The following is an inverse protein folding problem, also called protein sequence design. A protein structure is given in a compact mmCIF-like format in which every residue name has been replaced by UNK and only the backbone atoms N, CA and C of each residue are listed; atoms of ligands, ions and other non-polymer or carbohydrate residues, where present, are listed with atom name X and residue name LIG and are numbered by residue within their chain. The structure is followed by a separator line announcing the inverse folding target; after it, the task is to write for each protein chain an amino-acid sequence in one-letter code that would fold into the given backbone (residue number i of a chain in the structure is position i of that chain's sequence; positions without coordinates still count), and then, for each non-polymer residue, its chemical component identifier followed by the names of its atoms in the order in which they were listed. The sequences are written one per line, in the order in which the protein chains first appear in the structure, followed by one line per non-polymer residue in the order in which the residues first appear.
data_IF_198589260005
#
_entry.id   IF_198589260005
#
_cell.length_a   1.000
_cell.length_b   1.000
_cell.length_c   1.000
_cell.angle_alpha   90.00
_cell.angle_beta   90.00
_cell.angle_gamma   90.00
#
_symmetry.space_group_name_H-M   'P 1'
#
loop_
_entity.id
_entity.type
_entity.pdbx_description
1 polymer ?
#
# COMPACT_ATOMS: atom_id res chain seq x y z
N UNK A 1 -6.47 17.86 -17.36
CA UNK A 1 -5.98 16.74 -17.79
C UNK A 1 -4.92 16.55 -17.68
N UNK A 2 -3.98 15.93 -16.70
CA UNK A 2 -2.80 15.63 -17.39
C UNK A 2 -2.57 14.44 -17.97
N UNK A 3 -1.03 14.76 -19.09
CA UNK A 3 -1.03 13.74 -19.89
C UNK A 3 -1.23 12.65 -19.56
N UNK A 4 -1.86 11.38 -20.32
CA UNK A 4 -2.16 9.54 -19.98
C UNK A 4 -0.37 9.63 -19.86
N UNK A 5 -0.03 8.81 -18.66
CA UNK A 5 1.18 8.24 -18.47
C UNK A 5 1.41 6.96 -18.84
N UNK A 6 2.19 6.83 -20.84
CA UNK A 6 2.28 5.40 -21.50
C UNK A 6 3.20 4.71 -20.97
N UNK A 7 3.14 4.07 -19.52
CA UNK A 7 3.91 3.34 -18.86
C UNK A 7 3.00 2.08 -18.36
N UNK A 8 3.85 1.03 -19.81
CA UNK A 8 2.85 -0.03 -19.71
C UNK A 8 4.48 -0.97 -18.95
N UNK A 9 4.11 -2.07 -17.77
CA UNK A 9 5.41 -2.86 -17.77
C UNK A 9 5.48 -2.24 -16.56
N UNK A 10 6.20 -1.55 -15.42
CA UNK A 10 6.57 -1.61 -14.57
C UNK A 10 5.98 -2.68 -13.60
N UNK A 11 7.43 -3.41 -13.69
CA UNK A 11 7.51 -4.22 -12.79
C UNK A 11 7.75 -4.03 -11.35
N UNK A 12 6.13 -4.33 -10.53
CA UNK A 12 6.10 -3.84 -9.29
C UNK A 12 7.53 -3.90 -8.26
N UNK A 13 7.75 -3.08 -7.65
CA UNK A 13 9.40 -2.97 -7.13
C UNK A 13 9.48 -4.41 -6.09
N UNK A 14 10.49 -4.98 -5.98
CA UNK A 14 10.30 -5.67 -4.94
C UNK A 14 9.62 -5.96 -3.70
N UNK A 15 9.93 -4.69 -2.67
CA UNK A 15 9.40 -4.44 -1.75
C UNK A 15 7.61 -3.87 -1.83
N UNK A 16 6.96 -4.13 -2.28
CA UNK A 16 5.45 -4.06 -2.45
C UNK A 16 4.72 -5.48 -1.94
N UNK A 17 5.90 -6.68 -2.92
CA UNK A 17 5.57 -7.92 -2.41
C UNK A 17 5.52 -7.84 -0.47
N UNK A 18 6.55 -7.34 0.17
CA UNK A 18 6.82 -7.56 1.27
C UNK A 18 6.17 -6.26 2.41
N UNK A 19 5.50 -5.48 1.74
CA UNK A 19 4.83 -4.76 2.20
C UNK A 19 3.16 -5.20 2.47
N UNK A 20 2.65 -6.19 1.25
CA UNK A 20 1.25 -6.60 1.22
C UNK A 20 1.40 -7.68 2.28
N UNK A 21 2.67 -8.68 1.61
CA UNK A 21 2.86 -9.88 2.87
C UNK A 21 2.64 -8.96 4.29
N UNK A 22 3.35 -7.88 4.96
CA UNK A 22 3.25 -7.93 6.04
C UNK A 22 1.56 -7.21 6.73
N UNK A 23 0.99 -6.57 5.44
CA UNK A 23 -0.28 -6.31 5.85
C UNK A 23 -1.14 -7.33 5.42
N UNK A 24 -0.94 -8.04 4.94
CA UNK A 24 -1.66 -10.21 5.10
C UNK A 24 -1.54 -10.27 6.44
N UNK A 25 -0.09 -10.85 6.62
CA UNK A 25 0.27 -11.25 8.16
C UNK A 25 -0.98 -10.84 9.03
N UNK A 26 -0.99 -9.36 9.02
CA UNK A 26 -1.68 -8.80 10.25
C UNK A 26 -3.25 -8.77 10.12
N UNK A 27 -3.75 -9.19 9.16
CA UNK A 27 -5.03 -9.03 8.68
C UNK A 27 -5.19 -10.76 9.46
N UNK A 28 -4.73 -11.50 8.47
CA UNK A 28 -4.59 -13.16 9.16
C UNK A 28 -4.64 -13.46 11.03
N UNK A 29 -3.70 -12.81 11.26
CA UNK A 29 -3.51 -12.28 12.96
C UNK A 29 -4.76 -11.62 13.60
N UNK A 30 -5.50 -10.96 12.98
CA UNK A 30 -6.28 -10.40 13.62
C UNK A 30 -8.01 -10.96 13.35
N UNK A 31 -7.89 -11.28 11.82
CA UNK A 31 -8.83 -12.12 11.90
C UNK A 31 -9.48 -13.85 12.32
N UNK A 32 -7.83 -14.40 11.98
CA UNK A 32 -7.54 -15.82 13.05
C UNK A 32 -7.65 -15.42 14.34
N UNK A 33 -7.39 -14.72 15.26
CA UNK A 33 -7.95 -14.72 16.67
C UNK A 33 -9.52 -14.68 16.84
N UNK A 34 -10.35 -13.86 16.04
CA UNK A 34 -11.54 -13.21 15.81
C UNK A 34 -12.32 -14.69 15.39
N UNK A 35 -11.95 -15.56 13.93
CA UNK A 35 -12.35 -16.54 13.59
C UNK A 35 -12.24 -17.90 14.46
N UNK A 36 -11.03 -17.69 15.29
CA UNK A 36 -11.65 -18.67 16.36
C UNK A 36 -12.59 -18.56 17.37
N UNK A 37 -12.67 -17.44 17.96
CA UNK A 37 -13.04 -16.97 18.88
C UNK A 37 -14.74 -17.60 18.42
N UNK A 38 -14.97 -16.73 17.21
CA UNK A 38 -16.35 -17.34 16.33
C UNK A 38 -16.45 -18.86 16.42
N UNK A 39 -15.36 -19.80 15.85
CA UNK A 39 -15.82 -21.45 15.56
C UNK A 39 -15.85 -21.41 17.12
N UNK A 40 -15.58 -21.34 18.37
CA UNK A 40 -15.44 -21.51 19.80
C UNK A 40 -17.40 -21.51 20.33
N UNK A 41 -17.53 -20.55 19.96
CA UNK A 41 -18.96 -20.02 20.40
C UNK A 41 -19.96 -20.37 19.31
N UNK A 42 -19.47 -20.89 18.44
CA UNK A 42 -20.71 -21.39 17.51
C UNK A 42 -20.81 -22.80 17.67
N UNK A 43 -20.02 -23.54 18.36
CA UNK A 43 -20.00 -24.76 18.96
C UNK A 43 -21.58 -25.04 19.67
N UNK A 44 -21.77 -24.00 20.45
CA UNK A 44 -23.04 -24.20 21.14
C UNK A 44 -24.49 -24.09 19.90
N UNK A 45 -24.37 -23.31 18.85
CA UNK A 45 -25.26 -23.12 18.07
C UNK A 45 -26.07 -24.60 17.31
N UNK A 46 -27.16 -24.93 17.44
CA UNK A 46 -27.81 -26.14 16.83
C UNK A 46 -27.97 -26.24 15.12
N UNK A 47 -28.13 -24.89 14.79
CA UNK A 47 -26.79 -24.76 12.87
C UNK A 47 -26.15 -25.31 12.77
N UNK A 48 -24.72 -24.96 13.84
CA UNK A 48 -23.26 -25.20 13.37
C UNK A 48 -22.96 -26.60 13.83
N UNK A 49 -23.77 -27.65 15.02
CA UNK A 49 -23.55 -29.01 15.21
C UNK A 49 -24.09 -29.81 13.89
N UNK A 50 -24.93 -29.01 13.11
CA UNK A 50 -25.34 -29.97 11.90
C UNK A 50 -24.27 -30.03 10.69
N UNK A 51 -23.11 -29.04 10.60
CA UNK A 51 -22.72 -28.71 9.76
C UNK A 51 -20.99 -29.76 9.57
N UNK A 52 -20.86 -30.30 8.35
CA UNK A 52 -19.73 -31.14 8.12
C UNK A 52 -18.43 -30.11 8.26
N UNK A 53 -17.57 -30.68 8.96
CA UNK A 53 -16.12 -30.54 9.28
C UNK A 53 -15.45 -29.48 8.11
N UNK A 54 -15.47 -30.16 6.77
CA UNK A 54 -15.23 -29.41 5.53
C UNK A 54 -15.75 -28.17 5.51
N UNK A 55 -17.38 -27.85 5.95
CA UNK A 55 -17.72 -26.48 5.89
C UNK A 55 -17.41 -25.61 6.75
N UNK A 56 -17.41 -26.17 8.13
CA UNK A 56 -16.56 -25.53 9.51
C UNK A 56 -15.16 -24.67 8.44
N UNK A 57 -14.42 -25.84 8.07
CA UNK A 57 -12.62 -25.31 8.24
C UNK A 57 -12.85 -24.37 6.78
N UNK A 58 -14.02 -24.48 5.83
CA UNK A 58 -14.29 -23.59 4.54
C UNK A 58 -14.54 -21.83 5.41
N UNK A 59 -15.40 -21.91 6.34
CA UNK A 59 -16.13 -20.96 6.86
C UNK A 59 -15.27 -20.25 7.77
N UNK A 60 -14.02 -20.75 8.25
CA UNK A 60 -12.90 -20.04 9.33
C UNK A 60 -11.87 -19.76 7.84
N UNK A 61 -11.29 -20.26 6.97
CA UNK A 61 -10.53 -19.71 6.27
C UNK A 61 -10.89 -19.07 5.58
N UNK A 62 -12.55 -19.00 4.31
CA UNK A 62 -13.09 -17.99 4.35
C UNK A 62 -13.07 -16.41 4.94
N UNK A 63 -12.93 -16.35 5.95
CA UNK A 63 -12.70 -15.24 7.16
C UNK A 63 -11.44 -14.91 7.33
N UNK A 64 -10.86 -15.94 7.43
CA UNK A 64 -9.15 -15.27 7.85
C UNK A 64 -8.75 -15.04 6.36
N UNK A 65 -9.07 -15.02 5.36
CA UNK A 65 -8.18 -15.14 3.93
C UNK A 65 -9.25 -13.62 3.66
N UNK A 66 -9.82 -13.57 3.97
CA UNK A 66 -10.60 -12.04 3.76
C UNK A 66 -10.18 -10.90 4.27
N UNK A 67 -9.93 -11.24 5.75
CA UNK A 67 -9.26 -10.31 6.63
C UNK A 67 -8.08 -10.15 6.25
N UNK A 68 -7.46 -11.06 5.77
CA UNK A 68 -5.91 -10.45 5.13
C UNK A 68 -5.41 -9.71 4.20
N UNK A 69 -6.54 -10.14 3.48
CA UNK A 69 -6.87 -9.38 1.92
C UNK A 69 -6.99 -8.15 1.95
N UNK A 70 -7.85 -7.53 3.10
CA UNK A 70 -8.20 -6.26 3.24
C UNK A 70 -7.08 -5.32 4.00
N UNK A 71 -6.24 -6.10 4.52
CA UNK A 71 -5.66 -5.33 5.57
C UNK A 71 -4.11 -5.57 4.57
N UNK A 72 -3.86 -6.24 3.71
CA UNK A 72 -2.99 -5.86 2.84
C UNK A 72 -2.95 -5.24 1.44
N UNK A 73 -4.40 -4.76 1.00
CA UNK A 73 -4.76 -3.58 0.04
C UNK A 73 -4.45 -2.59 0.99
N UNK A 74 -4.76 -1.87 2.25
CA UNK A 74 -5.17 -0.96 3.18
C UNK A 74 -3.27 -0.64 3.18
N UNK A 75 -2.48 -1.62 2.99
CA UNK A 75 -1.13 -1.76 3.42
C UNK A 75 -0.38 -0.75 2.12
N UNK A 76 -0.49 -1.58 1.01
CA UNK A 76 -0.31 -1.17 -0.11
C UNK A 76 -1.01 0.13 -0.80
N UNK A 77 -2.16 0.36 -0.29
CA UNK A 77 -2.70 1.92 -0.97
C UNK A 77 -2.13 2.98 -0.14
N UNK A 78 -2.04 2.51 1.52
CA UNK A 78 -1.07 3.55 2.20
C UNK A 78 0.27 4.06 1.55
N UNK A 79 1.54 2.96 1.27
CA UNK A 79 2.54 2.56 1.15
C UNK A 79 2.50 3.93 -0.97
N UNK A 80 1.27 3.47 -1.48
CA UNK A 80 1.06 3.99 -2.87
C UNK A 80 0.65 5.32 -2.87
N UNK A 81 0.10 5.93 -1.69
CA UNK A 81 0.16 7.61 -1.49
C UNK A 81 0.87 7.86 -1.02
N UNK A 82 1.86 6.87 -0.03
CA UNK A 82 3.31 8.00 0.64
C UNK A 82 3.90 8.28 -0.65
N UNK A 83 4.21 7.47 -1.60
CA UNK A 83 4.91 7.80 -2.92
C UNK A 83 4.96 8.65 -3.40
N UNK A 84 3.26 8.95 -4.14
CA UNK A 84 2.81 9.98 -4.96
C UNK A 84 3.18 11.47 -4.00
N UNK A 85 2.75 11.69 -2.95
CA UNK A 85 3.21 12.31 -2.23
C UNK A 85 4.76 12.89 -1.90
N UNK A 86 5.63 11.66 -1.84
CA UNK A 86 6.79 11.68 -2.03
C UNK A 86 7.46 12.50 -2.90
N UNK A 87 7.11 11.75 -4.23
CA UNK A 87 6.94 12.20 -6.02
C UNK A 87 6.41 13.85 -6.15
N UNK A 88 5.74 14.18 -5.61
CA UNK A 88 4.97 15.84 -5.58
C UNK A 88 5.73 16.77 -4.87
N UNK A 89 6.30 16.22 -3.53
CA UNK A 89 7.46 16.81 -2.81
C UNK A 89 8.64 17.31 -3.07
N UNK A 90 9.22 15.92 -4.38
CA UNK A 90 10.58 16.39 -5.09
C UNK A 90 10.31 17.00 -6.47
N UNK A 91 9.54 17.32 -6.76
CA UNK A 91 8.93 17.46 -8.23
C UNK A 91 8.96 19.44 -7.42
N UNK A 92 8.69 19.84 -6.45
CA UNK A 92 8.63 21.13 -6.07
C UNK A 92 10.27 20.99 -5.40
N UNK A 93 10.59 20.27 -4.93
CA UNK A 93 12.29 20.82 -4.79
C UNK A 93 13.19 20.87 -6.42
N UNK A 94 13.02 19.87 -6.92
CA UNK A 94 13.62 20.12 -8.67
C UNK A 94 13.61 21.44 -9.05
N UNK A 95 12.38 21.97 -8.95
CA UNK A 95 11.93 23.27 -9.52
C UNK A 95 12.75 24.54 -8.86
N UNK A 96 12.42 24.50 -7.47
CA UNK A 96 13.36 25.70 -6.41
C UNK A 96 14.59 25.53 -6.90
N UNK A 97 15.16 24.40 -6.79
CA UNK A 97 16.51 24.14 -7.63
C UNK A 97 16.98 24.50 -9.03
N UNK A 98 15.96 24.57 -9.78
CA UNK A 98 16.56 24.78 -11.08
C UNK A 98 16.17 26.00 -11.28
N UNK A 99 15.31 26.84 -10.54
CA UNK A 99 15.22 28.63 -9.90
C UNK A 99 16.53 29.08 -9.69
N UNK A 100 16.90 28.32 -8.49
CA UNK A 100 18.38 29.07 -7.96
C UNK A 100 19.81 28.92 -9.24
N UNK A 101 19.40 27.93 -9.89
CA UNK A 101 21.07 27.86 -11.20
C UNK A 101 20.72 28.90 -12.19
N UNK A 102 19.40 28.98 -12.65
CA UNK A 102 18.93 30.23 -13.69
C UNK A 102 19.32 31.58 -12.77
N UNK A 103 18.91 31.34 -11.64
CA UNK A 103 19.17 33.06 -10.99
C UNK A 103 21.11 33.03 -10.83
N UNK A 104 21.82 31.88 -10.59
CA UNK A 104 23.07 32.03 -10.62
C UNK A 104 24.12 32.55 -11.51
N UNK A 105 23.20 31.42 -12.85
CA UNK A 105 24.24 31.98 -13.94
C UNK A 105 23.71 33.59 -14.81
N UNK A 106 22.31 34.12 -14.68
CA UNK A 106 22.29 35.44 -14.57
C UNK A 106 23.71 36.34 -13.89
N UNK A 107 23.25 36.26 -12.97
CA UNK A 107 24.33 36.81 -12.06
C UNK A 107 25.74 36.75 -12.21
N UNK A 108 26.16 35.70 -13.14
CA UNK A 108 27.71 35.47 -13.51
C UNK A 108 27.46 36.30 -14.96
N UNK A 109 27.01 35.93 -15.47
CA UNK A 109 26.66 36.45 -17.01
C UNK A 109 26.90 37.60 -16.86
N UNK A 110 26.42 38.92 -15.96
CA UNK A 110 26.45 40.56 -15.53
C UNK A 110 27.57 40.33 -15.19
N UNK A 111 28.29 39.78 -14.16
CA UNK A 111 29.95 39.95 -14.00
C UNK A 111 30.45 39.77 -14.84
N UNK A 112 30.30 38.84 -15.77
CA UNK A 112 31.50 39.08 -16.78
C UNK A 112 30.87 40.39 -18.11
N UNK A 113 29.80 40.86 -17.55
CA UNK A 113 29.72 41.77 -19.09
C UNK A 113 30.20 43.00 -18.20
N UNK A 114 30.16 43.33 -16.97
CA UNK A 114 30.95 44.25 -16.28
C UNK A 114 32.64 44.20 -16.11
N UNK A 115 32.75 43.25 -16.75
CA UNK A 115 34.54 43.60 -16.46
C UNK A 115 34.97 43.30 -17.96
#
# INVERSE_FOLDING_TARGET
MPPPSNIKGVVPPEHLTSVAAGGFAAGVLRFGTISILSHLLLLRHPVYRGLTIQFKVYLQLSAIILGGCIFAEKRVSEYNDAVRNRNRAMERSRRVWTEEQELKERISRREAAEK
#
